data_IF_418748899364
#
_entry.id   IF_418748899364
#
_cell.length_a   1.000
_cell.length_b   1.000
_cell.length_c   1.000
_cell.angle_alpha   90.00
_cell.angle_beta   90.00
_cell.angle_gamma   90.00
#
_symmetry.space_group_name_H-M   'P 1'
#
loop_
_entity.id
_entity.type
_entity.pdbx_description
1 polymer ?
#
# COMPACT_ATOMS: atom_id res chain seq x y z
N UNK A 1 -40.39 -17.15 -4.04
CA UNK A 1 -39.86 -18.62 -3.95
C UNK A 1 -38.16 -18.18 -3.29
N UNK A 2 -38.22 -18.27 -1.73
CA UNK A 2 -38.84 -18.15 -0.61
C UNK A 2 -38.64 -17.34 0.31
N UNK A 3 -39.62 -16.48 0.99
CA UNK A 3 -39.71 -15.25 2.00
C UNK A 3 -39.12 -16.32 3.26
N UNK A 4 -37.84 -15.83 3.94
CA UNK A 4 -37.54 -16.39 5.30
C UNK A 4 -37.70 -15.63 6.05
N UNK A 5 -39.47 -15.77 7.16
CA UNK A 5 -39.80 -14.36 7.76
C UNK A 5 -38.63 -15.45 9.19
N UNK A 6 -37.79 -14.07 9.46
CA UNK A 6 -36.86 -14.46 10.95
C UNK A 6 -38.41 -13.48 11.98
N UNK A 7 -38.10 -14.49 12.48
CA UNK A 7 -39.13 -14.04 13.89
C UNK A 7 -38.20 -13.61 14.91
N UNK A 8 -38.26 -12.52 15.38
CA UNK A 8 -37.44 -11.38 16.63
C UNK A 8 -38.41 -11.75 17.27
N UNK A 9 -38.11 -12.73 18.28
CA UNK A 9 -38.23 -12.03 20.22
C UNK A 9 -37.53 -11.19 20.29
N UNK A 10 -38.24 -10.01 20.99
CA UNK A 10 -37.70 -8.98 21.17
C UNK A 10 -38.03 -8.82 22.66
N UNK A 11 -37.10 -9.21 23.31
CA UNK A 11 -37.36 -8.94 24.96
C UNK A 11 -36.96 -7.07 25.22
N UNK A 12 -38.05 -6.51 24.95
CA UNK A 12 -38.12 -5.22 25.96
C UNK A 12 -37.72 -4.85 27.21
N UNK A 13 -36.34 -4.91 27.51
CA UNK A 13 -36.00 -4.74 29.05
C UNK A 13 -35.61 -3.01 28.78
N UNK A 14 -36.34 -2.15 29.11
CA UNK A 14 -35.67 -0.58 29.06
C UNK A 14 -34.70 -0.37 30.14
N UNK A 15 -33.43 -0.74 29.76
CA UNK A 15 -32.27 -0.06 30.84
C UNK A 15 -31.08 -0.74 29.91
N UNK A 16 -29.68 0.12 30.56
CA UNK A 16 -28.79 0.11 29.99
C UNK A 16 -27.72 -0.96 30.65
N UNK A 17 -28.42 -2.61 30.17
CA UNK A 17 -28.17 -3.58 30.55
C UNK A 17 -28.48 -4.91 30.05
N UNK A 18 -28.93 -4.66 28.73
CA UNK A 18 -29.31 -5.83 28.06
C UNK A 18 -28.59 -6.16 26.76
N UNK A 19 -28.53 -7.49 26.32
CA UNK A 19 -27.77 -7.53 25.18
C UNK A 19 -28.65 -7.28 23.92
N UNK A 20 -27.82 -7.12 23.23
CA UNK A 20 -28.90 -7.00 21.66
C UNK A 20 -28.16 -7.48 20.42
N UNK A 21 -28.91 -8.10 19.19
CA UNK A 21 -28.44 -8.44 18.12
C UNK A 21 -27.46 -7.32 17.36
N UNK A 22 -26.35 -7.31 16.91
CA UNK A 22 -25.25 -6.85 16.04
C UNK A 22 -25.64 -7.37 14.44
N UNK A 23 -26.02 -6.66 13.86
CA UNK A 23 -26.09 -7.04 11.82
C UNK A 23 -24.85 -6.53 11.61
N UNK A 24 -23.83 -7.05 11.14
CA UNK A 24 -22.96 -7.28 10.63
C UNK A 24 -22.55 -7.94 9.39
N UNK A 25 -22.80 -6.84 7.84
CA UNK A 25 -22.70 -7.32 6.63
C UNK A 25 -20.84 -7.21 6.36
N UNK A 26 -20.74 -8.03 5.94
CA UNK A 26 -19.33 -8.50 4.94
C UNK A 26 -19.15 -6.90 4.15
N UNK A 27 -20.16 -6.69 3.69
CA UNK A 27 -20.04 -5.88 2.49
C UNK A 27 -19.67 -4.43 2.91
N UNK A 28 -20.80 -3.95 4.04
CA UNK A 28 -20.30 -2.76 5.06
C UNK A 28 -19.17 -2.76 5.58
N UNK A 29 -18.40 -3.91 6.33
CA UNK A 29 -17.28 -3.26 6.72
C UNK A 29 -16.27 -3.46 5.84
N UNK A 30 -15.86 -3.93 4.45
CA UNK A 30 -15.12 -3.97 3.70
C UNK A 30 -15.16 -2.17 3.04
N UNK A 31 -16.45 -1.86 3.04
CA UNK A 31 -16.71 -0.09 2.41
C UNK A 31 -16.20 0.37 3.49
N UNK A 32 -16.14 0.41 4.57
CA UNK A 32 -15.58 1.20 5.83
C UNK A 32 -14.36 0.71 5.56
N UNK A 33 -13.45 -0.55 5.64
CA UNK A 33 -12.12 -0.56 5.71
C UNK A 33 -11.08 0.44 4.33
N UNK A 34 -11.88 0.48 3.20
CA UNK A 34 -11.39 1.51 1.91
C UNK A 34 -11.96 2.39 1.83
N UNK A 35 -12.49 3.35 3.10
CA UNK A 35 -13.06 4.73 3.23
C UNK A 35 -11.89 5.62 2.48
N UNK A 36 -11.03 5.01 3.08
CA UNK A 36 -9.38 6.27 2.84
C UNK A 36 -9.34 6.06 1.18
N UNK A 37 -9.60 5.35 0.47
CA UNK A 37 -9.37 5.11 -0.77
C UNK A 37 -10.55 5.77 -1.81
N UNK A 38 -11.20 5.65 -1.01
CA UNK A 38 -12.71 6.48 -2.01
C UNK A 38 -12.39 8.29 -1.59
N UNK A 39 -11.78 8.13 -0.46
CA UNK A 39 -11.55 9.90 -0.08
C UNK A 39 -11.01 10.29 -0.41
N UNK A 40 -9.80 9.73 -0.91
CA UNK A 40 -8.84 10.37 -1.94
C UNK A 40 -8.70 10.04 -3.49
N UNK A 41 -9.88 9.01 -3.66
CA UNK A 41 -10.66 9.36 -5.12
C UNK A 41 -10.81 10.41 -5.57
N UNK A 42 -12.27 11.00 -4.39
CA UNK A 42 -13.29 12.09 -4.18
C UNK A 42 -12.27 13.46 -4.58
N UNK A 43 -10.88 13.62 -3.72
CA UNK A 43 -9.99 14.38 -3.94
C UNK A 43 -8.84 14.79 -5.22
N UNK A 44 -9.11 13.39 -6.05
CA UNK A 44 -7.98 13.41 -7.15
C UNK A 44 -7.02 12.76 -6.58
N UNK A 45 -6.45 12.07 -5.27
CA UNK A 45 -5.59 12.10 -4.73
C UNK A 45 -5.04 9.83 -5.38
N UNK A 46 -6.68 9.52 -5.70
CA UNK A 46 -6.72 7.87 -6.06
C UNK A 46 -7.05 7.59 -7.77
N UNK A 47 -6.46 7.00 -8.40
CA UNK A 47 -6.83 6.90 -9.73
C UNK A 47 -7.67 5.48 -10.00
N UNK A 48 -8.38 5.74 -11.36
CA UNK A 48 -8.80 4.61 -11.18
C UNK A 48 -8.11 2.79 -11.93
N UNK A 49 -6.88 3.65 -12.32
CA UNK A 49 -6.06 2.63 -12.62
C UNK A 49 -5.16 1.71 -11.74
N UNK A 50 -5.03 0.56 -11.44
CA UNK A 50 -4.33 -0.55 -10.40
C UNK A 50 -2.78 -0.45 -10.17
N UNK A 51 -2.34 -0.23 -9.88
CA UNK A 51 -0.95 -0.54 -9.71
C UNK A 51 -0.37 1.34 -9.97
N UNK A 52 -1.17 2.34 -10.14
CA UNK A 52 -0.44 3.53 -10.46
C UNK A 52 -1.15 4.66 -9.07
N UNK A 53 -1.03 3.80 -7.92
CA UNK A 53 -1.62 4.93 -6.94
C UNK A 53 -0.31 4.59 -5.61
N UNK A 54 -0.11 5.35 -4.82
CA UNK A 54 0.53 5.96 -3.89
C UNK A 54 0.49 4.54 -2.99
N UNK A 55 -0.38 3.55 -2.67
CA UNK A 55 -0.32 2.50 -1.91
C UNK A 55 -0.91 1.13 -2.47
N UNK A 56 -0.74 1.44 -3.60
CA UNK A 56 -1.50 0.10 -4.44
C UNK A 56 -0.53 -0.72 -4.86
N UNK A 57 1.01 -0.27 -4.66
CA UNK A 57 2.25 -0.92 -5.61
C UNK A 57 2.55 -0.30 -6.50
N UNK A 58 2.18 1.08 -7.01
CA UNK A 58 2.70 1.78 -8.25
C UNK A 58 3.77 3.08 -8.12
N UNK A 59 4.07 3.06 -6.29
CA UNK A 59 5.41 4.23 -6.00
C UNK A 59 5.87 3.67 -5.47
N UNK A 60 7.44 3.95 -6.23
CA UNK A 60 8.51 2.56 -6.24
C UNK A 60 8.71 2.60 -4.71
N UNK A 61 8.71 3.46 -3.83
CA UNK A 61 9.28 3.87 -2.35
C UNK A 61 8.27 3.57 -1.44
N UNK A 62 6.87 2.09 -1.99
CA UNK A 62 6.03 2.03 -1.53
C UNK A 62 5.16 0.13 -2.39
N UNK A 63 6.22 -0.18 -2.51
CA UNK A 63 6.02 -2.00 -3.24
C UNK A 63 7.01 -2.74 -2.79
N UNK A 64 6.39 -4.22 -3.26
CA UNK A 64 7.42 -5.42 -3.19
C UNK A 64 8.49 -5.37 -3.83
N UNK A 65 9.91 -5.58 -4.15
CA UNK A 65 10.75 -5.51 -5.14
C UNK A 65 11.58 -7.65 -4.50
N UNK A 66 11.57 -8.12 -6.39
CA UNK A 66 12.15 -9.79 -6.26
C UNK A 66 13.36 -9.53 -5.84
N UNK A 67 13.97 -10.13 -5.39
CA UNK A 67 15.45 -10.37 -4.68
C UNK A 67 16.28 -11.35 -5.49
N UNK A 68 17.39 -11.60 -5.67
CA UNK A 68 18.36 -12.90 -6.55
C UNK A 68 18.20 -13.50 -5.49
N UNK A 69 18.32 -13.74 -4.00
CA UNK A 69 18.17 -15.13 -3.51
C UNK A 69 16.75 -15.57 -3.77
N UNK A 70 15.83 -14.87 -4.53
CA UNK A 70 14.42 -15.57 -4.49
C UNK A 70 13.39 -15.05 -3.73
N UNK A 71 13.95 -14.15 -2.31
CA UNK A 71 13.04 -13.71 -1.86
C UNK A 71 12.46 -12.63 -2.28
N UNK A 72 11.97 -11.60 -1.17
CA UNK A 72 11.24 -10.24 -1.61
C UNK A 72 11.41 -9.12 -0.69
N UNK A 73 11.61 -7.84 -0.95
CA UNK A 73 11.89 -7.07 0.19
C UNK A 73 10.65 -6.05 -0.17
N UNK A 74 9.87 -6.15 0.98
CA UNK A 74 8.93 -4.54 1.33
C UNK A 74 9.58 -3.56 1.60
N UNK A 75 9.65 -2.71 0.85
CA UNK A 75 10.04 -1.05 0.79
C UNK A 75 8.91 -0.20 1.11
N UNK A 76 8.78 0.46 2.23
CA UNK A 76 7.37 1.49 2.53
C UNK A 76 8.01 2.81 3.10
N UNK A 77 9.22 3.43 2.31
CA UNK A 77 9.70 4.07 2.68
C UNK A 77 9.06 5.79 1.89
N UNK A 78 7.99 6.14 2.05
CA UNK A 78 7.10 7.02 1.75
C UNK A 78 7.85 8.17 2.39
N UNK A 79 7.94 8.50 3.34
CA UNK A 79 8.54 9.83 3.54
C UNK A 79 10.35 10.28 3.31
N UNK A 80 10.38 11.68 2.78
CA UNK A 80 11.84 12.19 2.23
C UNK A 80 12.89 11.51 2.97
N UNK A 81 12.69 11.51 4.56
CA UNK A 81 13.53 10.90 5.09
C UNK A 81 14.26 9.55 5.24
N UNK A 82 12.79 8.88 5.41
CA UNK A 82 13.24 7.56 5.27
C UNK A 82 13.53 6.82 4.33
N UNK A 83 12.96 7.81 2.63
CA UNK A 83 13.82 6.86 1.16
C UNK A 83 14.99 7.61 1.41
N UNK A 84 15.54 8.79 1.87
CA UNK A 84 17.33 9.10 2.10
C UNK A 84 17.80 8.52 2.97
N UNK A 85 17.02 7.74 3.95
CA UNK A 85 17.93 7.01 4.44
C UNK A 85 18.09 5.14 3.91
N UNK A 86 16.85 4.74 3.19
CA UNK A 86 17.12 3.93 2.15
C UNK A 86 18.05 3.38 1.24
N UNK A 87 18.40 4.74 0.51
CA UNK A 87 18.79 4.92 -0.48
C UNK A 87 20.77 5.36 -0.37
N UNK A 88 20.50 5.98 0.90
CA UNK A 88 21.90 6.21 1.72
C UNK A 88 22.36 4.42 2.15
N UNK A 89 21.87 3.75 2.26
CA UNK A 89 21.97 2.15 2.88
C UNK A 89 22.52 1.46 1.85
N UNK A 90 21.75 1.41 0.65
CA UNK A 90 22.11 0.55 -0.40
C UNK A 90 23.37 1.06 -1.14
N UNK A 91 23.88 2.29 -0.95
CA UNK A 91 25.39 3.07 -1.31
C UNK A 91 25.84 2.77 -1.11
N UNK A 92 25.69 2.09 0.87
CA UNK A 92 26.73 2.24 1.83
C UNK A 92 27.13 0.37 0.90
N UNK A 93 26.00 -0.26 0.97
CA UNK A 93 26.09 -1.88 0.95
C UNK A 93 26.59 -2.39 -0.81
N UNK A 94 26.26 -1.55 -1.30
CA UNK A 94 27.07 -1.72 -3.27
C UNK A 94 28.13 -0.55 -3.24
N UNK A 95 29.05 0.10 -2.31
CA UNK A 95 29.63 0.91 -2.54
C UNK A 95 31.00 0.57 -3.31
N UNK A 96 31.31 -0.58 -3.32
CA UNK A 96 32.29 -1.51 -4.12
C UNK A 96 31.88 -1.49 -5.53
N UNK A 97 30.45 -1.52 -6.11
CA UNK A 97 29.78 -2.04 -7.41
C UNK A 97 29.45 -0.22 -8.32
N UNK A 98 31.16 0.74 -8.51
CA UNK A 98 30.82 1.74 -9.32
C UNK A 98 29.14 1.82 -9.78
N UNK A 99 29.11 1.44 -10.86
CA UNK A 99 27.55 1.13 -12.12
C UNK A 99 26.54 1.46 -11.05
N UNK A 100 25.99 0.23 -9.77
CA UNK A 100 25.29 0.31 -8.92
C UNK A 100 25.00 1.96 -8.02
N UNK A 101 26.32 2.39 -7.78
CA UNK A 101 26.36 3.37 -6.81
C UNK A 101 25.77 4.19 -7.79
N UNK A 102 26.62 4.99 -9.50
CA UNK A 102 25.91 5.45 -10.23
C UNK A 102 24.56 5.66 -10.52
N UNK A 103 24.40 4.67 -10.68
CA UNK A 103 22.96 4.46 -10.59
C UNK A 103 21.87 4.86 -9.38
N UNK A 104 21.83 4.52 -8.68
CA UNK A 104 21.50 5.23 -7.34
C UNK A 104 21.59 6.67 -7.13
N UNK A 105 22.76 6.86 -7.20
CA UNK A 105 22.87 9.11 -7.55
C UNK A 105 21.74 8.73 -8.48
N UNK A 106 21.79 8.53 -9.75
CA UNK A 106 20.95 9.03 -11.16
C UNK A 106 18.98 8.57 -10.90
N UNK A 107 19.40 7.96 -9.55
CA UNK A 107 17.71 7.18 -9.62
C UNK A 107 16.47 8.47 -9.54
N UNK A 108 15.49 7.90 -10.22
CA UNK A 108 14.30 8.83 -10.95
C UNK A 108 13.46 9.23 -9.18
N UNK A 109 12.98 9.96 -9.03
CA UNK A 109 12.55 10.96 -7.88
C UNK A 109 11.55 9.71 -8.10
N UNK A 110 10.95 9.28 -6.47
CA UNK A 110 9.71 8.36 -6.17
C UNK A 110 8.34 9.28 -5.78
N UNK A 111 8.77 10.61 -5.82
CA UNK A 111 7.27 11.66 -5.39
C UNK A 111 7.05 12.31 -6.71
N UNK A 112 7.37 12.23 -7.66
CA UNK A 112 6.65 12.60 -8.85
C UNK A 112 5.98 11.24 -9.71
N UNK A 113 4.52 10.82 -10.15
CA UNK A 113 4.40 9.68 -10.70
C UNK A 113 4.35 9.34 -11.85
N UNK A 114 5.16 10.50 -12.82
CA UNK A 114 5.44 9.91 -13.98
C UNK A 114 7.03 9.60 -14.31
N UNK A 115 7.51 9.80 -13.03
CA UNK A 115 8.88 8.99 -12.38
C UNK A 115 8.60 7.47 -12.42
N UNK A 116 8.01 7.28 -11.66
CA UNK A 116 8.00 5.44 -10.72
C UNK A 116 7.90 4.86 -11.70
N UNK A 117 7.91 4.61 -12.55
CA UNK A 117 8.44 3.55 -13.39
C UNK A 117 10.06 3.29 -13.72
N UNK A 118 10.41 4.49 -14.40
CA UNK A 118 11.64 4.09 -14.29
C UNK A 118 12.43 4.15 -13.10
N UNK A 119 11.94 4.58 -12.33
CA UNK A 119 12.72 4.28 -10.26
C UNK A 119 12.63 2.88 -10.18
N UNK A 120 11.06 2.37 -10.32
CA UNK A 120 10.90 1.09 -10.22
C UNK A 120 11.83 -0.15 -10.82
N UNK A 121 12.45 0.18 -12.21
CA UNK A 121 13.15 -0.32 -12.94
C UNK A 121 14.45 -0.43 -12.53
N UNK A 122 14.78 0.57 -11.80
CA UNK A 122 16.31 0.73 -11.23
C UNK A 122 16.47 0.08 -10.08
N UNK A 123 15.62 0.10 -9.14
CA UNK A 123 15.24 -0.26 -7.76
C UNK A 123 15.24 -1.82 -8.13
N UNK A 124 14.32 -2.60 -9.28
CA UNK A 124 14.48 -3.70 -9.42
C UNK A 124 15.76 -4.25 -9.88
N UNK A 125 16.54 -3.67 -10.80
CA UNK A 125 17.97 -3.79 -10.99
C UNK A 125 18.58 -4.08 -9.87
N UNK A 126 19.05 -3.26 -8.98
CA UNK A 126 19.58 -3.42 -7.80
C UNK A 126 19.31 -4.27 -7.15
N UNK A 127 18.39 -4.19 -6.62
CA UNK A 127 17.33 -6.23 -6.13
C UNK A 127 17.97 -7.97 -6.37
N UNK A 128 18.60 -7.44 -7.99
CA UNK A 128 18.79 -8.32 -8.79
C UNK A 128 19.96 -8.55 -8.80
N UNK A 129 20.40 -7.90 -7.96
CA UNK A 129 22.53 -7.98 -8.36
C UNK A 129 22.79 -9.05 -6.67
#
# INVERSE_FOLDING_TARGET
>A
LALHAREKHRSTVGGVGGGQVVDAAISEGAAYLTAFAYELRRVGGWGAQRGRNLLDGGAPNYRCYACKGGGYMALGALEPKFWKCFVGLLREELKDEEDAVQALRALPSPYDPTRWAACAEELEAVFMR
#
